data_IF_495663621239
#
_entry.id   IF_495663621239
#
_cell.length_a   1.000
_cell.length_b   1.000
_cell.length_c   1.000
_cell.angle_alpha   90.00
_cell.angle_beta   90.00
_cell.angle_gamma   90.00
#
_symmetry.space_group_name_H-M   'P 1'
#
loop_
_entity.id
_entity.type
_entity.pdbx_description
1 polymer ?
#
# COMPACT_ATOMS: atom_id res chain seq x y z
N UNK A 1 65.44 -16.27 -42.46
CA UNK A 1 64.34 -15.46 -42.16
C UNK A 1 62.87 -15.62 -42.30
N UNK A 2 62.54 -15.58 -40.87
CA UNK A 2 60.68 -16.46 -40.84
C UNK A 2 60.06 -15.26 -40.71
N UNK A 3 59.49 -14.63 -41.76
CA UNK A 3 58.00 -13.27 -41.58
C UNK A 3 56.96 -14.22 -40.54
N UNK A 4 56.69 -13.59 -39.48
CA UNK A 4 55.75 -13.94 -38.04
C UNK A 4 54.40 -13.22 -38.95
N UNK A 5 53.34 -13.67 -39.65
CA UNK A 5 52.25 -13.15 -40.13
C UNK A 5 51.22 -12.68 -38.68
N UNK A 6 50.99 -11.51 -37.85
CA UNK A 6 50.38 -11.03 -36.95
C UNK A 6 48.84 -11.12 -37.64
N UNK A 7 48.09 -12.01 -37.25
CA UNK A 7 46.28 -11.69 -37.28
C UNK A 7 45.48 -11.46 -36.38
N UNK A 8 45.65 -9.67 -36.72
CA UNK A 8 44.39 -8.80 -35.75
C UNK A 8 43.34 -9.35 -35.92
N UNK A 9 42.85 -9.94 -34.97
CA UNK A 9 41.45 -10.05 -34.69
C UNK A 9 40.62 -9.25 -34.19
N UNK A 10 40.05 -8.38 -35.22
CA UNK A 10 38.68 -6.71 -34.61
C UNK A 10 37.80 -7.59 -34.30
N UNK A 11 37.29 -7.47 -32.73
CA UNK A 11 35.96 -8.67 -32.13
C UNK A 11 35.24 -6.91 -32.57
N UNK A 12 33.75 -7.22 -33.43
CA UNK A 12 32.93 -5.99 -33.78
C UNK A 12 32.15 -6.31 -32.69
N UNK A 13 31.78 -5.17 -31.75
CA UNK A 13 30.95 -4.99 -30.57
C UNK A 13 29.71 -4.82 -31.13
N UNK A 14 29.15 -5.87 -31.32
CA UNK A 14 27.09 -5.58 -31.79
C UNK A 14 26.48 -5.07 -30.63
N UNK A 15 26.79 -3.55 -30.72
CA UNK A 15 26.12 -2.61 -29.32
C UNK A 15 23.94 -3.35 -30.11
N UNK A 16 23.81 -4.19 -29.18
CA UNK A 16 22.19 -4.67 -29.21
C UNK A 16 21.58 -3.34 -29.11
N UNK A 17 20.13 -2.51 -29.62
CA UNK A 17 19.79 -1.66 -29.28
C UNK A 17 18.97 -1.98 -27.86
N UNK A 18 19.16 -0.97 -26.85
CA UNK A 18 18.57 -0.83 -25.75
C UNK A 18 17.16 -1.24 -26.49
N UNK A 19 16.26 -1.91 -26.14
CA UNK A 19 14.97 -1.68 -26.32
C UNK A 19 14.10 -0.93 -25.06
N UNK A 20 13.78 0.17 -25.78
CA UNK A 20 13.37 1.11 -25.00
C UNK A 20 12.07 0.54 -24.71
N UNK A 21 11.38 0.04 -23.35
CA UNK A 21 10.58 0.23 -22.78
C UNK A 21 9.59 0.80 -23.10
N UNK A 22 8.51 0.82 -24.74
CA UNK A 22 7.45 1.30 -24.93
C UNK A 22 6.73 1.22 -23.67
N UNK A 23 5.70 2.69 -23.59
CA UNK A 23 5.07 2.79 -22.71
C UNK A 23 3.74 1.84 -22.80
N UNK A 24 3.21 1.26 -22.31
CA UNK A 24 1.68 0.16 -22.94
C UNK A 24 0.91 1.19 -23.51
N UNK A 25 0.11 1.01 -24.30
CA UNK A 25 -0.79 1.47 -24.97
C UNK A 25 -1.96 1.61 -23.96
N UNK A 26 -2.88 2.77 -23.35
CA UNK A 26 -3.84 2.28 -22.32
C UNK A 26 -5.39 1.77 -23.11
N UNK A 27 -5.31 1.92 -24.46
CA UNK A 27 -6.53 0.98 -24.70
C UNK A 27 -5.87 -0.84 -24.69
N UNK A 28 -4.81 -1.30 -25.13
CA UNK A 28 -4.57 -2.54 -25.04
C UNK A 28 -4.43 -2.91 -23.34
N UNK A 29 -3.73 -2.08 -22.62
CA UNK A 29 -4.15 -2.54 -21.35
C UNK A 29 -5.64 -2.47 -20.98
N UNK A 30 -6.10 -1.93 -20.94
CA UNK A 30 -7.74 -1.85 -20.78
C UNK A 30 -8.87 -3.12 -21.42
N UNK A 31 -8.14 -2.94 -22.61
CA UNK A 31 -8.68 -4.48 -23.23
C UNK A 31 -8.13 -5.84 -22.55
N UNK A 32 -6.72 -6.16 -21.83
CA UNK A 32 -6.34 -7.19 -21.29
C UNK A 32 -6.63 -7.18 -20.18
N UNK A 33 -7.26 -6.34 -19.29
CA UNK A 33 -7.78 -5.99 -17.86
C UNK A 33 -9.05 -6.36 -18.08
N UNK A 34 -9.78 -5.77 -18.77
CA UNK A 34 -11.00 -6.61 -19.32
C UNK A 34 -11.09 -8.14 -19.72
N UNK A 35 -10.45 -8.88 -20.99
CA UNK A 35 -10.46 -9.93 -20.89
C UNK A 35 -9.62 -11.05 -19.87
N UNK A 36 -8.98 -10.41 -18.66
CA UNK A 36 -8.25 -11.18 -17.19
C UNK A 36 -9.50 -11.37 -16.47
N UNK A 37 -10.62 -9.91 -16.31
CA UNK A 37 -11.49 -10.04 -15.31
C UNK A 37 -12.67 -10.13 -15.76
N UNK A 38 -13.48 -10.52 -17.02
CA UNK A 38 -14.32 -10.84 -17.52
C UNK A 38 -16.08 -10.55 -16.52
N UNK A 39 -15.92 -11.02 -15.63
CA UNK A 39 -16.82 -11.24 -14.17
C UNK A 39 -16.93 -10.20 -12.93
N UNK A 40 -15.42 -9.28 -13.36
CA UNK A 40 -15.49 -8.51 -12.49
C UNK A 40 -17.21 -7.44 -11.75
N UNK A 41 -17.52 -7.36 -10.92
CA UNK A 41 -18.28 -6.40 -10.31
C UNK A 41 -18.20 -4.75 -10.97
N UNK A 42 -18.94 -4.14 -11.28
CA UNK A 42 -19.17 -3.11 -11.36
C UNK A 42 -18.39 -1.75 -10.83
N UNK A 43 -18.37 -1.96 -9.49
CA UNK A 43 -18.06 -1.63 -8.65
C UNK A 43 -16.45 -1.63 -8.00
N UNK A 44 -15.95 -2.96 -8.81
CA UNK A 44 -14.38 -3.48 -9.10
C UNK A 44 -13.91 -2.44 -10.04
N UNK A 45 -14.98 -1.67 -10.74
CA UNK A 45 -13.37 -1.50 -11.84
C UNK A 45 -12.95 -0.23 -11.64
N UNK A 46 -12.86 0.73 -10.85
CA UNK A 46 -12.70 1.70 -10.01
C UNK A 46 -10.82 0.89 -9.67
N UNK A 47 -10.89 -0.01 -9.30
CA UNK A 47 -9.73 -0.92 -8.48
C UNK A 47 -8.40 -1.26 -9.91
N UNK A 48 -9.02 -1.26 -10.88
CA UNK A 48 -8.55 -1.60 -12.69
C UNK A 48 -8.03 -0.39 -12.88
N UNK A 49 -8.97 0.39 -13.15
CA UNK A 49 -8.47 2.21 -13.18
C UNK A 49 -7.78 3.01 -12.30
N UNK A 50 -6.15 3.06 -12.09
CA UNK A 50 -5.86 3.83 -11.07
C UNK A 50 -6.63 5.12 -11.27
N UNK A 51 -6.08 5.97 -10.06
CA UNK A 51 -6.80 7.01 -9.65
C UNK A 51 -5.27 7.82 -10.38
N UNK A 52 -5.15 9.45 -10.00
CA UNK A 52 -4.58 10.00 -10.52
C UNK A 52 -3.12 9.86 -9.69
N UNK A 53 -3.09 9.46 -8.33
CA UNK A 53 -1.95 9.62 -7.38
C UNK A 53 -1.36 8.04 -8.05
N UNK A 54 -2.19 6.85 -8.47
CA UNK A 54 -1.37 5.60 -9.22
C UNK A 54 -0.67 6.09 -10.07
N UNK A 55 -1.62 6.53 -10.94
CA UNK A 55 -0.94 6.78 -12.27
C UNK A 55 0.16 7.17 -12.57
N UNK A 56 0.37 8.33 -11.20
CA UNK A 56 1.68 9.30 -11.63
C UNK A 56 2.71 8.48 -10.71
N UNK A 57 2.33 7.61 -9.58
CA UNK A 57 3.15 6.95 -9.04
C UNK A 57 3.92 5.35 -9.74
N UNK A 58 3.11 5.16 -10.79
CA UNK A 58 3.52 4.41 -12.02
C UNK A 58 4.17 4.23 -12.77
N UNK A 59 4.01 5.83 -13.30
CA UNK A 59 5.17 6.50 -14.19
C UNK A 59 6.47 6.73 -13.52
N UNK A 60 6.26 7.28 -12.37
CA UNK A 60 7.71 7.55 -11.71
C UNK A 60 7.73 6.16 -10.81
N UNK A 61 7.67 5.11 -11.33
CA UNK A 61 7.95 4.49 -10.31
C UNK A 61 8.28 4.51 -9.10
N UNK A 62 7.56 4.83 -8.47
CA UNK A 62 7.19 5.48 -6.97
C UNK A 62 8.21 6.33 -6.74
N UNK A 63 9.03 6.68 -7.29
CA UNK A 63 9.66 7.59 -7.05
C UNK A 63 9.46 8.85 -8.04
N UNK A 64 8.62 9.56 -7.46
CA UNK A 64 8.34 11.23 -7.81
C UNK A 64 9.13 12.33 -7.32
N UNK A 65 9.48 13.13 -7.91
CA UNK A 65 10.28 14.15 -8.02
C UNK A 65 9.54 14.84 -6.28
N UNK A 66 10.24 15.94 -5.55
CA UNK A 66 9.99 16.44 -4.82
C UNK A 66 8.63 17.40 -4.91
N UNK A 67 8.18 18.15 -6.04
CA UNK A 67 7.31 18.50 -6.28
C UNK A 67 6.04 18.25 -6.52
N UNK A 68 6.45 16.45 -7.36
CA UNK A 68 4.73 15.93 -7.13
C UNK A 68 4.80 14.89 -6.03
N UNK A 69 5.54 15.00 -5.27
CA UNK A 69 5.73 14.19 -3.95
C UNK A 69 4.63 15.42 -3.44
N UNK A 70 4.74 16.14 -3.12
CA UNK A 70 4.09 17.82 -2.16
C UNK A 70 2.81 17.67 -3.00
N UNK A 71 2.61 17.32 -4.06
CA UNK A 71 1.27 17.82 -4.69
C UNK A 71 0.16 16.34 -4.01
N UNK A 72 0.76 14.71 -4.18
CA UNK A 72 0.18 13.90 -4.39
C UNK A 72 -0.08 13.87 -2.66
N UNK A 73 1.00 14.43 -1.82
CA UNK A 73 0.28 14.52 0.20
C UNK A 73 -0.63 15.51 0.17
N UNK A 74 -0.61 16.62 -0.53
CA UNK A 74 -1.82 17.31 -0.12
C UNK A 74 -3.11 17.03 -0.67
N UNK A 75 -3.17 16.34 -2.28
CA UNK A 75 -4.24 15.47 -2.62
C UNK A 75 -4.83 14.55 -2.02
N UNK A 76 -4.27 13.69 -1.16
CA UNK A 76 -4.33 12.58 -0.71
C UNK A 76 -4.96 12.96 0.68
N UNK A 77 -4.02 14.15 1.45
CA UNK A 77 -4.58 14.40 2.52
C UNK A 77 -6.33 14.83 2.83
N UNK A 78 -6.58 15.61 1.47
CA UNK A 78 -7.91 16.18 1.07
C UNK A 78 -9.00 14.88 1.42
N UNK A 79 -8.24 13.87 0.88
CA UNK A 79 -9.30 12.55 0.61
C UNK A 79 -9.36 11.84 1.71
N UNK A 80 -9.49 12.70 3.18
CA UNK A 80 -9.47 11.97 4.57
C UNK A 80 -10.71 12.29 4.90
N UNK A 81 -11.53 11.27 5.37
CA UNK A 81 -12.82 11.79 6.14
C UNK A 81 -12.66 11.35 7.67
N UNK A 82 -12.60 11.84 8.26
CA UNK A 82 -12.11 11.72 9.89
C UNK A 82 -13.77 11.51 10.46
N UNK A 83 -13.28 10.87 11.42
CA UNK A 83 -14.76 10.79 12.69
C UNK A 83 -15.35 12.09 13.08
N UNK A 84 -16.80 11.51 12.80
CA UNK A 84 -17.61 12.67 12.97
C UNK A 84 -17.46 13.48 14.39
N UNK A 85 -17.41 12.10 15.38
CA UNK A 85 -17.36 12.55 16.87
C UNK A 85 -16.35 13.41 17.20
N UNK A 86 -14.80 13.29 16.46
CA UNK A 86 -13.20 13.66 16.83
C UNK A 86 -12.32 12.69 17.70
N UNK A 87 -13.05 11.18 17.87
CA UNK A 87 -12.65 10.17 18.17
C UNK A 87 -11.79 9.37 17.56
N UNK A 88 -10.08 9.28 17.40
CA UNK A 88 -10.11 8.47 16.51
C UNK A 88 -9.69 6.74 17.27
N UNK A 89 -9.55 6.87 18.48
CA UNK A 89 -9.58 5.52 19.38
C UNK A 89 -11.10 4.51 19.17
N UNK A 90 -10.66 3.19 18.71
CA UNK A 90 -12.04 2.38 19.16
C UNK A 90 -11.67 1.32 19.84
N UNK A 91 -12.13 -0.01 19.73
CA UNK A 91 -11.39 -1.39 20.15
C UNK A 91 -10.22 -1.74 20.06
N UNK A 92 -9.69 -2.07 20.69
CA UNK A 92 -8.35 -2.78 20.29
C UNK A 92 -8.35 -4.52 19.59
N UNK A 93 -9.68 -5.28 21.12
CA UNK A 93 -9.64 -6.27 20.01
C UNK A 93 -9.90 -6.72 19.59
N UNK A 94 -11.11 -5.26 18.73
CA UNK A 94 -11.73 -5.71 17.19
C UNK A 94 -11.02 -5.04 16.52
N UNK A 95 -9.77 -4.20 16.64
CA UNK A 95 -8.46 -4.05 15.66
C UNK A 95 -7.76 -5.36 15.56
N UNK A 96 -7.22 -5.83 16.67
CA UNK A 96 -6.66 -7.38 16.82
C UNK A 96 -7.17 -8.18 15.50
N UNK A 97 -8.48 -8.21 15.75
CA UNK A 97 -9.50 -8.95 14.56
C UNK A 97 -9.23 -9.08 13.19
N UNK A 98 -9.31 -7.74 13.04
CA UNK A 98 -9.20 -6.78 11.85
C UNK A 98 -8.36 -6.66 11.29
N UNK A 99 -6.63 -6.96 12.16
CA UNK A 99 -5.30 -6.64 11.64
C UNK A 99 -4.77 -8.15 11.21
N UNK A 100 -5.35 -9.05 11.83
CA UNK A 100 -5.47 -10.62 11.58
C UNK A 100 -5.76 -11.11 10.50
N UNK A 101 -7.11 -10.74 9.93
CA UNK A 101 -7.98 -10.71 9.09
C UNK A 101 -7.73 -10.45 7.44
N UNK A 102 -7.44 -11.57 6.67
CA UNK A 102 -7.01 -11.10 5.30
C UNK A 102 -8.46 -11.09 4.67
N UNK A 103 -9.60 -11.42 4.84
CA UNK A 103 -10.81 -11.50 4.39
C UNK A 103 -11.34 -10.02 3.75
N UNK A 104 -11.71 -10.03 2.54
CA UNK A 104 -12.20 -8.73 1.67
C UNK A 104 -11.20 -8.64 0.66
N UNK A 105 -10.09 -9.11 0.85
CA UNK A 105 -8.99 -8.29 -0.10
C UNK A 105 -8.72 -9.04 -1.51
N UNK A 106 -9.40 -10.42 -1.53
CA UNK A 106 -9.16 -10.92 -2.59
C UNK A 106 -10.40 -11.03 -3.92
N UNK A 107 -10.56 -11.62 -4.89
CA UNK A 107 -11.52 -11.47 -5.94
C UNK A 107 -12.30 -12.72 -5.45
N UNK A 108 -12.30 -13.46 -4.99
CA UNK A 108 -13.06 -14.73 -4.60
C UNK A 108 -13.94 -14.35 -3.32
N UNK A 109 -13.25 -13.12 -2.20
CA UNK A 109 -14.43 -13.29 -1.31
C UNK A 109 -15.17 -12.32 -1.44
N UNK A 110 -15.92 -12.06 -2.83
CA UNK A 110 -17.00 -11.59 -3.38
C UNK A 110 -18.32 -12.40 -3.95
N UNK A 111 -19.11 -12.09 -3.73
CA UNK A 111 -19.47 -10.46 -2.94
C UNK A 111 -19.64 -10.82 -1.71
N UNK A 112 -19.32 -10.13 -0.89
CA UNK A 112 -18.85 -10.04 0.74
C UNK A 112 -19.62 -10.49 1.70
N UNK A 113 -19.57 -11.73 2.31
CA UNK A 113 -20.31 -12.42 3.43
C UNK A 113 -19.92 -11.92 4.72
N UNK A 114 -19.08 -11.57 4.85
CA UNK A 114 -18.70 -10.93 5.93
C UNK A 114 -17.95 -9.56 6.22
N UNK A 115 -17.12 -9.46 7.58
CA UNK A 115 -16.24 -7.80 8.03
C UNK A 115 -14.66 -8.45 6.75
N UNK A 116 -14.55 -6.84 6.38
CA UNK A 116 -13.44 -7.06 5.96
C UNK A 116 -12.48 -6.89 7.00
N UNK A 117 -11.46 -7.36 6.64
CA UNK A 117 -10.04 -7.53 7.56
C UNK A 117 -8.83 -6.25 6.92
N UNK A 118 -8.27 -6.08 7.68
CA UNK A 118 -6.56 -5.10 6.77
C UNK A 118 -5.75 -5.99 6.64
N UNK A 119 -5.70 -7.57 6.87
CA UNK A 119 -4.54 -8.58 6.63
C UNK A 119 -3.14 -7.78 7.08
N UNK A 120 -2.90 -6.75 8.46
CA UNK A 120 -1.69 -6.12 8.83
C UNK A 120 0.01 -7.24 8.78
N UNK A 121 -0.64 -8.26 9.30
CA UNK A 121 0.38 -9.19 9.36
C UNK A 121 1.32 -9.66 8.63
N UNK A 122 0.34 -9.49 6.95
CA UNK A 122 1.23 -9.88 5.68
C UNK A 122 2.43 -8.80 5.38
N UNK A 123 2.42 -7.43 5.98
CA UNK A 123 3.50 -7.13 6.00
C UNK A 123 4.04 -6.28 6.95
N UNK A 124 3.31 -6.32 8.34
CA UNK A 124 3.75 -5.79 9.64
C UNK A 124 4.33 -6.75 10.68
N UNK A 125 5.15 -6.75 11.34
CA UNK A 125 5.18 -7.38 12.41
C UNK A 125 4.66 -6.82 14.11
N UNK A 126 3.40 -7.14 14.64
CA UNK A 126 2.47 -6.51 15.46
C UNK A 126 2.71 -6.37 16.57
N UNK A 127 3.02 -7.79 17.28
CA UNK A 127 3.11 -8.48 18.19
C UNK A 127 4.56 -9.29 18.56
N UNK A 128 4.63 -10.10 19.54
CA UNK A 128 5.81 -10.79 19.54
C UNK A 128 5.65 -12.50 19.57
N UNK A 129 3.91 -12.74 19.84
CA UNK A 129 3.20 -13.66 19.71
C UNK A 129 3.35 -14.03 18.25
N UNK A 130 3.07 -13.38 17.45
CA UNK A 130 2.62 -14.04 16.12
C UNK A 130 4.33 -13.82 15.50
N UNK A 131 4.85 -15.44 14.97
CA UNK A 131 5.97 -15.73 14.46
C UNK A 131 5.59 -15.57 12.50
N UNK A 132 4.51 -15.57 11.92
CA UNK A 132 4.28 -15.51 10.95
C UNK A 132 4.01 -13.82 10.09
N UNK A 133 4.39 -13.15 10.02
CA UNK A 133 4.48 -12.04 9.89
C UNK A 133 5.40 -11.66 8.64
N UNK A 134 4.76 -10.58 8.16
CA UNK A 134 5.72 -9.91 6.53
C UNK A 134 6.91 -9.11 6.69
N UNK A 135 7.45 -8.79 6.29
CA UNK A 135 8.82 -7.48 6.55
C UNK A 135 8.76 -6.20 5.38
N UNK A 136 7.70 -5.91 4.93
CA UNK A 136 7.70 -5.35 3.81
C UNK A 136 7.12 -3.66 4.21
N UNK A 137 6.45 -3.87 5.32
CA UNK A 137 6.38 -2.54 6.44
C UNK A 137 7.08 -2.74 7.37
N UNK A 138 7.35 -1.57 8.23
CA UNK A 138 8.08 -1.50 9.46
C UNK A 138 7.64 -2.29 10.72
N UNK A 139 8.16 -2.99 10.98
CA UNK A 139 7.85 -3.49 12.88
C UNK A 139 7.49 -2.68 13.81
N UNK A 140 5.83 -2.72 13.94
CA UNK A 140 5.00 -2.11 14.73
C UNK A 140 5.17 -2.47 16.25
N UNK A 141 5.86 -3.34 16.56
CA UNK A 141 6.19 -3.61 17.99
C UNK A 141 6.32 -2.63 18.77
N UNK A 142 5.75 -2.27 19.62
CA UNK A 142 5.11 -1.27 20.82
C UNK A 142 5.16 0.32 20.38
N UNK A 143 4.39 0.09 19.32
CA UNK A 143 4.08 1.50 18.53
C UNK A 143 3.51 2.51 19.11
N UNK A 144 2.79 2.13 20.08
CA UNK A 144 2.27 3.60 21.04
C UNK A 144 3.24 3.63 21.88
N UNK A 145 4.02 2.91 22.68
CA UNK A 145 4.60 2.46 24.25
C UNK A 145 6.26 4.07 23.65
N UNK A 146 6.15 3.33 21.96
CA UNK A 146 7.69 4.28 21.35
C UNK A 146 7.35 5.67 21.06
N UNK A 147 5.86 6.17 21.11
CA UNK A 147 5.47 7.47 20.83
C UNK A 147 4.89 7.98 21.90
N UNK A 148 4.83 7.50 23.41
CA UNK A 148 4.27 8.17 24.80
C UNK A 148 2.77 7.95 24.06
N UNK A 149 2.13 7.64 23.22
CA UNK A 149 0.92 7.61 23.41
C UNK A 149 0.35 9.15 23.25
N UNK A 150 0.61 9.75 22.62
CA UNK A 150 0.31 11.20 22.35
C UNK A 150 -0.66 11.24 21.02
N UNK A 151 -1.42 12.30 21.91
CA UNK A 151 -2.62 12.37 20.52
C UNK A 151 -2.34 12.54 19.03
N UNK A 152 -1.47 13.60 19.19
CA UNK A 152 -0.78 13.95 17.60
C UNK A 152 -0.62 12.64 16.83
N UNK A 153 0.04 11.71 17.62
CA UNK A 153 0.24 9.96 16.92
C UNK A 153 -0.73 9.05 17.08
N UNK A 154 -1.81 9.14 17.52
CA UNK A 154 -3.22 8.93 17.26
C UNK A 154 -3.92 9.35 15.94
N UNK A 155 -3.95 10.64 16.08
CA UNK A 155 -4.54 10.69 14.60
C UNK A 155 -3.92 11.04 13.75
N UNK A 156 -2.29 10.84 13.35
CA UNK A 156 -0.96 10.24 12.44
C UNK A 156 -1.20 9.11 12.23
N UNK A 157 -1.84 7.90 12.70
CA UNK A 157 -2.03 6.40 12.71
C UNK A 157 -3.57 6.76 12.06
N UNK A 158 -4.16 7.12 12.22
CA UNK A 158 -5.42 7.31 11.94
C UNK A 158 -5.50 7.23 10.41
N UNK A 159 -4.92 8.92 10.16
CA UNK A 159 -4.31 9.04 8.37
C UNK A 159 -3.68 8.01 8.37
N UNK A 160 -2.77 7.59 8.55
CA UNK A 160 -2.10 6.79 7.61
C UNK A 160 -2.69 5.23 7.21
N UNK A 161 -3.33 5.11 7.69
CA UNK A 161 -4.69 3.56 7.62
C UNK A 161 -5.28 4.20 6.92
N UNK A 162 -6.06 5.32 7.16
CA UNK A 162 -7.28 5.96 5.98
C UNK A 162 -7.00 5.68 4.83
N UNK A 163 -5.47 6.45 4.77
CA UNK A 163 -4.59 7.03 3.22
C UNK A 163 -3.59 7.39 3.73
N UNK A 164 -2.46 5.83 3.35
CA UNK A 164 -1.16 5.82 3.29
C UNK A 164 -0.30 7.12 2.71
N UNK A 165 -1.03 7.26 1.22
CA UNK A 165 -0.31 7.93 0.30
C UNK A 165 -0.84 9.95 0.57
N UNK A 166 -1.15 9.99 1.84
CA UNK A 166 -1.40 11.19 2.74
C UNK A 166 -0.06 11.51 3.65
N UNK A 167 0.61 10.06 4.04
CA UNK A 167 1.95 10.33 5.01
C UNK A 167 3.24 10.14 4.01
N UNK A 168 2.99 9.58 2.93
CA UNK A 168 3.94 8.87 2.05
C UNK A 168 3.52 8.96 0.61
N UNK A 169 4.19 9.76 -0.27
CA UNK A 169 3.46 10.02 -1.15
C UNK A 169 4.53 8.26 -2.58
N UNK A 170 3.61 7.83 -2.98
CA UNK A 170 3.59 6.82 -3.61
C UNK A 170 4.11 5.43 -2.35
N UNK A 171 3.06 5.68 -1.08
CA UNK A 171 3.29 4.49 -0.60
C UNK A 171 2.52 2.89 -0.53
N UNK A 172 3.44 1.82 -0.61
CA UNK A 172 2.73 0.23 -0.85
C UNK A 172 1.44 0.30 -0.05
N UNK A 173 1.88 0.78 0.96
CA UNK A 173 0.95 0.54 1.84
C UNK A 173 -0.42 0.93 1.34
N UNK A 174 -2.11 -0.53 1.77
CA UNK A 174 -2.74 -0.06 1.33
C UNK A 174 -3.52 1.43 1.22
N UNK A 175 -4.47 1.94 1.28
CA UNK A 175 -5.54 3.10 1.26
C UNK A 175 -6.72 2.45 1.46
N UNK A 176 -6.53 2.01 2.78
CA UNK A 176 -8.26 1.26 3.17
C UNK A 176 -9.32 2.40 3.58
N UNK A 177 -9.15 3.16 3.75
CA UNK A 177 -10.57 4.08 3.82
C UNK A 177 -10.77 4.42 2.47
N UNK A 178 -10.08 5.04 1.84
CA UNK A 178 -10.17 5.83 0.59
C UNK A 178 -10.58 4.74 -0.14
N UNK A 179 -10.20 3.40 -0.23
CA UNK A 179 -10.54 2.19 -1.19
C UNK A 179 -11.64 1.84 -0.75
N UNK A 180 -12.49 2.47 0.17
CA UNK A 180 -13.73 1.28 1.19
C UNK A 180 -13.67 0.02 1.60
N UNK A 181 -12.16 0.09 1.82
CA UNK A 181 -11.98 -1.33 2.16
C UNK A 181 -12.50 -1.64 4.00
N UNK A 182 -11.92 -0.80 4.21
CA UNK A 182 -12.18 -0.50 6.07
C UNK A 182 -13.20 0.58 6.29
N UNK A 183 -14.43 0.38 7.04
CA UNK A 183 -15.10 1.82 7.66
C UNK A 183 -13.80 2.56 8.31
N UNK A 184 -14.71 4.19 8.69
CA UNK A 184 -13.80 4.86 9.92
C UNK A 184 -13.51 3.97 11.56
N UNK A 185 -14.86 3.54 11.72
CA UNK A 185 -15.01 2.86 13.28
C UNK A 185 -13.84 1.88 13.21
N UNK A 186 -13.70 0.72 12.10
CA UNK A 186 -12.81 -0.26 11.63
C UNK A 186 -11.20 -0.04 11.94
N UNK A 187 -11.02 1.18 11.13
CA UNK A 187 -9.72 1.99 11.54
C UNK A 187 -9.56 2.56 12.68
N UNK A 188 -10.37 3.20 13.42
CA UNK A 188 -10.33 3.64 15.10
C UNK A 188 -10.30 1.94 16.11
N UNK A 189 -10.80 1.22 15.00
CA UNK A 189 -10.20 0.00 15.92
C UNK A 189 -8.73 -0.62 15.63
N UNK A 190 -8.13 -0.31 14.36
CA UNK A 190 -6.99 -0.52 14.57
C UNK A 190 -5.92 0.28 15.02
N UNK A 191 -6.35 1.66 14.76
CA UNK A 191 -5.65 2.98 15.98
C UNK A 191 -5.11 2.42 17.19
N UNK A 192 -6.87 2.05 17.72
CA UNK A 192 -6.90 1.23 19.23
C UNK A 192 -5.54 0.59 19.62
N UNK A 193 -5.37 -0.67 18.90
CA UNK A 193 -4.88 -1.85 18.75
C UNK A 193 -3.33 -1.09 18.67
N UNK A 194 -2.57 -0.13 18.03
CA UNK A 194 -1.56 0.27 17.99
C UNK A 194 -1.67 1.29 18.85
N UNK A 195 -1.92 1.76 19.40
CA UNK A 195 -2.19 2.89 20.80
C UNK A 195 -2.34 3.08 22.05
N UNK A 196 -3.50 1.78 22.16
CA UNK A 196 -3.57 1.72 23.18
C UNK A 196 -2.70 0.94 24.39
N UNK A 197 -2.40 1.69 25.76
CA UNK A 197 -2.04 0.86 26.30
C UNK A 197 -1.74 -0.48 26.71
N UNK A 198 -2.88 -1.21 26.72
CA UNK A 198 -3.44 -2.81 27.15
C UNK A 198 -3.03 -3.46 25.39
N UNK A 199 -2.91 -2.55 24.55
CA UNK A 199 -3.08 -3.41 23.90
C UNK A 199 -2.34 -4.88 23.56
N UNK A 200 -2.20 -5.71 23.11
CA UNK A 200 -0.79 -6.54 22.95
C UNK A 200 0.79 -6.13 22.25
N UNK A 201 0.14 -4.91 21.16
CA UNK A 201 1.23 -4.49 20.40
C UNK A 201 2.44 -3.64 21.00
N UNK A 202 1.86 -3.11 22.43
CA UNK A 202 2.42 -2.43 23.67
C UNK A 202 2.55 -3.03 24.65
N UNK A 203 2.89 -4.69 24.58
CA UNK A 203 3.35 -5.30 26.00
C UNK A 203 4.68 -6.14 25.76
#
# INVERSE_FOLDING_TARGET
MRMKTLVIAVAALVAAPALAQQKPDPARLDAMIKAAFPTAPADWQSRFVGDETMKECSETHNSPSKAASEAILKREKANIKYPADGQFMGDWKNGEKLAQSGYGLRFSDYPPRGVNGGNCYACHQLTKAEVSYGTVGPSLLGYGKLRKFAEADVKAAYERIYNSNAALACSLMPRFGVNNVLTVDQIKDLVALLMSPDSPVNK
#
